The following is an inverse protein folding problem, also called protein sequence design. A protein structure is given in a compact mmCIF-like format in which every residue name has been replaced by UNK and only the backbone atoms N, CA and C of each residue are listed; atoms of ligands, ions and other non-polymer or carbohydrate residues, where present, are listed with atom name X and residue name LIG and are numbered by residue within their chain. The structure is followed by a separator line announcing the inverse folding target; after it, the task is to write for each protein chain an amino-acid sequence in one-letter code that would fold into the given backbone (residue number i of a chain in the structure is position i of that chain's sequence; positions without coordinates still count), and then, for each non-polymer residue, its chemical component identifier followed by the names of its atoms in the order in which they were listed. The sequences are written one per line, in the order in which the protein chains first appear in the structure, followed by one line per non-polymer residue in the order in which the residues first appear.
data_IF_135749111989
#
_entry.id   IF_135749111989
#
_cell.length_a   1.000
_cell.length_b   1.000
_cell.length_c   1.000
_cell.angle_alpha   90.00
_cell.angle_beta   90.00
_cell.angle_gamma   90.00
#
_symmetry.space_group_name_H-M   'P 1'
#
loop_
_entity.id
_entity.type
_entity.pdbx_description
1 polymer ?
#
# COMPACT_ATOMS: atom_id res chain seq x y z
N UNK A 1 -12.88 60.85 25.63
CA UNK A 1 -12.65 60.28 23.90
C UNK A 1 -12.50 58.79 24.57
N UNK A 2 -13.33 57.93 24.55
CA UNK A 2 -13.26 56.37 24.71
C UNK A 2 -12.53 55.40 23.72
N UNK A 3 -11.62 54.90 24.59
CA UNK A 3 -10.94 54.00 23.63
C UNK A 3 -11.47 52.89 23.63
N UNK A 4 -12.04 51.91 22.10
CA UNK A 4 -12.94 50.90 21.90
C UNK A 4 -11.65 50.12 22.16
N UNK A 5 -11.23 48.43 23.20
CA UNK A 5 -10.72 47.68 23.16
C UNK A 5 -11.43 46.42 22.05
N UNK A 6 -11.05 46.19 21.11
CA UNK A 6 -11.57 44.90 20.33
C UNK A 6 -10.75 43.72 20.67
N UNK A 7 -11.74 42.92 21.43
CA UNK A 7 -10.97 41.56 22.36
C UNK A 7 -11.78 40.91 21.11
N UNK A 8 -11.13 40.25 20.61
CA UNK A 8 -11.19 39.03 19.41
C UNK A 8 -11.17 37.83 20.06
N UNK A 9 -12.62 37.15 19.85
CA UNK A 9 -13.10 35.81 20.06
C UNK A 9 -12.09 34.56 19.23
N UNK A 10 -10.89 34.53 20.04
CA UNK A 10 -10.36 33.20 19.34
C UNK A 10 -10.19 31.91 20.34
N UNK A 11 -11.65 31.65 21.01
CA UNK A 11 -11.70 30.68 21.83
C UNK A 11 -13.00 28.98 21.44
N UNK A 12 -13.17 29.53 20.02
CA UNK A 12 -14.53 28.44 19.36
C UNK A 12 -13.48 28.40 17.98
N UNK A 13 -12.57 27.93 17.20
CA UNK A 13 -12.32 27.36 16.55
C UNK A 13 -13.11 25.97 16.67
N UNK A 14 -13.59 25.27 15.81
CA UNK A 14 -14.07 23.79 16.28
C UNK A 14 -12.93 23.09 15.57
N UNK A 15 -11.82 22.42 16.54
CA UNK A 15 -11.04 21.35 16.25
C UNK A 15 -11.62 20.50 15.92
N UNK A 16 -11.73 19.36 14.84
CA UNK A 16 -12.13 18.24 14.79
C UNK A 16 -12.21 17.14 15.91
N UNK A 17 -13.04 16.50 16.26
CA UNK A 17 -12.47 15.68 16.63
C UNK A 17 -11.70 14.10 16.85
N UNK A 18 -10.77 13.93 17.42
CA UNK A 18 -9.47 12.99 17.14
C UNK A 18 -10.07 11.70 16.62
N UNK A 19 -9.59 10.65 15.69
CA UNK A 19 -10.16 9.81 14.74
C UNK A 19 -9.32 8.71 15.70
N UNK A 20 -9.88 8.04 16.58
CA UNK A 20 -8.91 6.96 17.70
C UNK A 20 -8.25 6.08 16.68
N UNK A 21 -8.82 5.93 15.67
CA UNK A 21 -8.35 5.08 14.72
C UNK A 21 -6.67 5.62 14.08
N UNK A 22 -6.14 6.58 14.08
CA UNK A 22 -4.96 7.11 13.73
C UNK A 22 -4.28 6.92 14.84
N UNK A 23 -4.43 6.73 15.70
CA UNK A 23 -3.49 6.45 16.59
C UNK A 23 -3.02 4.50 17.32
N UNK A 24 -4.18 3.88 16.90
CA UNK A 24 -3.97 2.80 17.06
C UNK A 24 -2.35 2.12 16.32
N UNK A 25 -2.02 1.16 16.93
CA UNK A 25 -0.62 0.34 16.21
C UNK A 25 -1.18 -0.36 14.45
N UNK A 26 -0.39 -0.22 13.73
CA UNK A 26 -1.22 -0.79 12.22
C UNK A 26 -0.47 -1.59 12.01
N UNK A 27 -1.50 -2.88 11.94
CA UNK A 27 -1.63 -4.42 11.60
C UNK A 27 -0.94 -4.05 9.69
N UNK A 28 0.14 -4.83 9.63
CA UNK A 28 0.33 -5.47 7.85
C UNK A 28 0.20 -6.47 7.81
N UNK A 29 -0.43 -6.88 6.96
CA UNK A 29 -0.96 -8.27 6.57
C UNK A 29 0.47 -8.86 5.45
N UNK A 30 0.84 -9.88 5.68
CA UNK A 30 1.68 -10.61 5.03
C UNK A 30 1.51 -12.08 4.65
N UNK A 31 1.69 -12.49 3.13
CA UNK A 31 1.57 -13.28 3.24
C UNK A 31 3.48 -14.29 3.19
N UNK A 32 3.34 -15.37 4.43
CA UNK A 32 4.64 -15.48 4.28
C UNK A 32 5.32 -16.52 3.66
N UNK A 33 4.21 -17.10 2.28
CA UNK A 33 4.84 -18.48 1.41
C UNK A 33 5.22 -17.36 0.40
N UNK A 34 5.63 -15.78 0.56
CA UNK A 34 5.74 -15.13 -0.57
C UNK A 34 7.32 -13.71 0.20
N UNK A 35 8.54 -14.09 -0.68
CA UNK A 35 9.38 -13.70 0.15
C UNK A 35 9.11 -12.03 -0.36
N UNK A 36 8.70 -11.98 -1.59
CA UNK A 36 7.82 -10.53 -2.19
C UNK A 36 7.19 -9.84 -0.75
N UNK A 37 6.25 -10.37 -0.26
CA UNK A 37 5.53 -10.40 0.83
C UNK A 37 6.20 -10.06 2.11
N UNK A 38 6.87 -10.74 2.38
CA UNK A 38 7.90 -10.33 3.48
C UNK A 38 8.93 -9.81 3.57
N UNK A 39 9.04 -9.30 2.26
CA UNK A 39 10.06 -7.48 2.37
C UNK A 39 9.49 -6.56 2.21
N UNK A 40 8.48 -6.54 1.32
CA UNK A 40 7.48 -5.08 1.30
C UNK A 40 6.83 -4.91 2.52
N UNK A 41 6.14 -6.33 3.40
CA UNK A 41 6.20 -5.67 5.02
C UNK A 41 7.38 -5.68 5.49
N UNK A 42 8.16 -6.11 5.27
CA UNK A 42 9.16 -5.43 6.46
C UNK A 42 9.89 -3.57 6.05
N UNK A 43 9.56 -4.06 4.50
CA UNK A 43 10.51 -2.35 4.23
C UNK A 43 8.99 -0.96 4.88
N UNK A 44 7.88 -1.47 4.57
CA UNK A 44 6.83 -0.81 4.81
C UNK A 44 6.71 0.07 6.25
N UNK A 45 7.16 -1.38 7.40
CA UNK A 45 7.02 -1.41 8.99
C UNK A 45 7.83 -0.78 9.78
N UNK A 46 9.28 -0.56 8.84
CA UNK A 46 10.31 -0.40 9.20
C UNK A 46 10.41 1.13 9.29
N UNK A 47 10.04 1.96 7.81
CA UNK A 47 9.77 2.86 7.72
C UNK A 47 8.74 3.47 8.30
N UNK A 48 7.79 3.00 8.76
CA UNK A 48 6.26 3.49 9.17
C UNK A 48 7.17 3.96 10.77
N UNK A 49 7.71 2.83 11.20
CA UNK A 49 8.73 3.24 12.73
C UNK A 49 9.46 3.93 13.00
N UNK A 50 10.24 4.41 11.91
CA UNK A 50 11.63 5.42 11.18
C UNK A 50 10.75 6.80 11.56
N UNK A 51 9.59 6.73 11.21
CA UNK A 51 8.87 8.02 10.88
C UNK A 51 7.83 8.25 12.59
N UNK A 52 7.72 7.47 14.01
CA UNK A 52 7.53 7.37 14.64
C UNK A 52 5.66 7.04 14.79
N UNK A 53 5.64 6.18 13.64
CA UNK A 53 4.44 5.24 13.28
C UNK A 53 4.23 3.75 13.60
N UNK A 54 3.61 3.36 14.69
CA UNK A 54 4.03 2.03 15.27
C UNK A 54 3.33 1.31 14.35
N UNK A 55 3.63 0.31 13.59
CA UNK A 55 3.53 -0.77 12.94
C UNK A 55 3.89 -2.30 13.47
N UNK A 56 3.33 -3.35 12.74
CA UNK A 56 3.37 -4.94 13.74
C UNK A 56 2.94 -5.49 11.74
N UNK A 57 3.75 -6.62 11.68
CA UNK A 57 3.34 -7.64 10.59
C UNK A 57 2.96 -8.77 11.35
N UNK A 58 1.55 -8.69 10.65
CA UNK A 58 0.74 -9.63 10.86
C UNK A 58 0.88 -10.99 10.09
N UNK A 59 1.36 -12.27 10.25
CA UNK A 59 1.79 -12.94 9.36
C UNK A 59 0.37 -14.30 9.79
N UNK A 60 -0.43 -14.21 8.54
CA UNK A 60 -1.59 -15.03 8.34
C UNK A 60 -1.29 -16.73 8.77
N UNK A 61 -1.40 -17.07 10.01
CA UNK A 61 -0.95 -18.50 10.34
C UNK A 61 -1.83 -19.51 9.49
N UNK A 62 -2.96 -19.13 8.99
CA UNK A 62 -3.47 -20.53 8.33
C UNK A 62 -3.06 -20.24 6.57
N UNK A 63 -2.64 -20.90 6.40
CA UNK A 63 -2.20 -21.26 4.55
C UNK A 63 -3.48 -21.28 3.88
N UNK A 64 -4.38 -21.22 4.59
CA UNK A 64 -5.47 -20.87 3.36
C UNK A 64 -6.62 -20.12 4.22
N UNK A 65 -7.05 -18.83 2.90
CA UNK A 65 -8.35 -17.86 2.83
C UNK A 65 -8.58 -16.84 3.95
N UNK A 66 -7.94 -16.29 4.22
CA UNK A 66 -8.05 -14.79 4.60
C UNK A 66 -7.84 -14.41 3.30
N UNK A 67 -8.71 -13.62 2.45
CA UNK A 67 -8.52 -12.65 1.73
C UNK A 67 -7.85 -10.97 2.51
N UNK A 68 -6.99 -10.90 1.62
CA UNK A 68 -6.40 -9.31 2.27
C UNK A 68 -6.87 -8.28 2.11
N UNK A 69 -8.01 -7.96 1.31
CA UNK A 69 -8.83 -6.61 1.19
C UNK A 69 -10.27 -7.16 1.92
N UNK A 70 -10.63 -8.24 2.38
CA UNK A 70 -11.51 -8.04 3.07
C UNK A 70 -10.85 -8.09 4.95
N UNK A 71 -9.59 -8.32 4.62
CA UNK A 71 -8.97 -8.05 6.43
C UNK A 71 -9.15 -7.07 6.15
N UNK A 72 -8.74 -6.08 5.42
CA UNK A 72 -8.34 -4.76 5.22
C UNK A 72 -9.84 -3.76 5.91
N UNK A 73 -10.57 -4.52 4.80
CA UNK A 73 -12.09 -3.76 5.21
C UNK A 73 -12.91 -4.63 6.17
N UNK A 74 -12.56 -5.37 7.27
CA UNK A 74 -13.13 -5.61 8.38
C UNK A 74 -12.30 -4.98 9.93
N UNK A 75 -11.22 -4.37 9.47
CA UNK A 75 -10.35 -4.39 10.50
C UNK A 75 -9.58 -4.52 10.88
N UNK A 76 -9.45 -5.99 10.70
CA UNK A 76 -8.39 -7.00 10.77
C UNK A 76 -6.96 -7.11 10.55
N UNK A 77 -6.70 -6.17 9.48
CA UNK A 77 -5.50 -5.76 9.02
C UNK A 77 -5.64 -3.69 8.44
N UNK A 78 -4.46 -3.00 8.83
CA UNK A 78 -4.81 -1.81 8.24
C UNK A 78 -4.25 -1.49 6.88
N UNK A 79 -3.08 -2.31 6.60
CA UNK A 79 -2.59 -1.91 5.10
C UNK A 79 -1.80 -3.81 4.98
N UNK A 80 -2.12 -3.52 3.53
CA UNK A 80 -1.55 -4.61 2.60
C UNK A 80 -1.03 -4.10 1.64
N UNK A 81 -0.04 -5.04 0.76
CA UNK A 81 1.44 -4.07 -0.40
C UNK A 81 0.91 -5.25 -1.24
N UNK A 82 0.57 -4.67 -2.38
CA UNK A 82 0.34 -5.63 -3.62
C UNK A 82 0.63 -5.09 -4.79
N UNK A 83 0.24 -5.67 -5.74
CA UNK A 83 -0.08 -4.87 -7.44
C UNK A 83 -1.46 -4.92 -7.95
N UNK A 84 -1.38 -3.77 -8.54
CA UNK A 84 -2.98 -3.13 -9.03
C UNK A 84 -3.38 -4.22 -9.93
N UNK A 85 -2.69 -5.32 -10.79
CA UNK A 85 -3.91 -5.86 -11.71
C UNK A 85 -4.06 -7.02 -10.56
N UNK A 86 -3.59 -7.65 -9.39
CA UNK A 86 -3.61 -8.30 -8.44
C UNK A 86 -4.94 -7.93 -7.80
N UNK A 87 -4.63 -6.66 -7.18
CA UNK A 87 -5.93 -6.13 -6.24
C UNK A 87 -7.14 -6.51 -6.94
N UNK A 88 -7.26 -5.62 -8.13
CA UNK A 88 -8.55 -5.34 -9.48
C UNK A 88 -8.79 -7.28 -9.53
N UNK A 89 -8.36 -8.24 -9.53
CA UNK A 89 -8.39 -9.93 -9.84
C UNK A 89 -8.85 -10.13 -8.23
N UNK A 90 -8.78 -9.77 -6.94
CA UNK A 90 -9.34 -9.81 -5.63
C UNK A 90 -10.26 -9.10 -5.34
N UNK A 91 -10.48 -8.13 -5.92
CA UNK A 91 -12.01 -7.02 -5.53
C UNK A 91 -12.85 -7.54 -7.05
N UNK A 92 -12.81 -7.50 -7.98
CA UNK A 92 -13.28 -7.91 -9.05
C UNK A 92 -12.75 -8.29 -10.03
N UNK A 93 -12.98 -10.34 -9.98
CA UNK A 93 -12.53 -10.91 -10.68
C UNK A 93 -12.89 -11.29 -12.02
N UNK A 94 -14.34 -10.07 -12.11
CA UNK A 94 -14.77 -10.80 -13.41
C UNK A 94 -14.50 -9.52 -14.42
N UNK A 95 -14.08 -8.12 -13.83
CA UNK A 95 -13.64 -6.98 -14.38
C UNK A 95 -11.95 -7.22 -14.75
N UNK A 96 -11.19 -7.87 -13.71
CA UNK A 96 -10.08 -8.15 -13.98
C UNK A 96 -9.83 -9.17 -15.43
N UNK A 97 -10.61 -9.69 -15.56
CA UNK A 97 -10.71 -11.23 -16.34
C UNK A 97 -11.27 -9.97 -18.21
N UNK A 98 -11.75 -9.20 -18.05
CA UNK A 98 -12.47 -8.43 -18.96
C UNK A 98 -11.55 -7.94 -19.41
N UNK A 99 -10.71 -6.99 -18.47
CA UNK A 99 -9.34 -5.87 -19.02
C UNK A 99 -8.18 -6.42 -19.30
N UNK A 100 -7.94 -7.80 -18.66
CA UNK A 100 -7.14 -8.59 -19.22
C UNK A 100 -7.03 -8.92 -20.65
N UNK A 101 -8.32 -9.31 -21.35
CA UNK A 101 -8.55 -9.90 -22.85
C UNK A 101 -8.61 -8.15 -23.48
N UNK A 102 -8.94 -7.16 -22.82
CA UNK A 102 -8.88 -5.60 -23.42
C UNK A 102 -7.34 -5.51 -24.06
N UNK A 103 -6.70 -5.89 -22.70
CA UNK A 103 -5.06 -5.41 -22.38
C UNK A 103 -4.37 -6.07 -23.42
N UNK A 104 -5.18 -7.85 -23.66
CA UNK A 104 -4.18 -8.75 -24.63
C UNK A 104 -4.38 -8.22 -25.87
N UNK A 105 -5.27 -7.77 -26.18
CA UNK A 105 -5.70 -7.20 -27.57
C UNK A 105 -5.06 -6.46 -28.32
N UNK A 106 -4.93 -5.13 -27.22
CA UNK A 106 -4.31 -3.53 -27.29
C UNK A 106 -2.82 -3.12 -27.06
N UNK A 107 -2.34 -4.33 -26.07
CA UNK A 107 -1.14 -4.11 -25.81
C UNK A 107 -0.58 -3.36 -27.13
N UNK A 108 -0.17 -3.07 -28.22
CA UNK A 108 0.41 -2.73 -29.17
C UNK A 108 0.15 -1.05 -29.22
N UNK A 109 -1.41 -0.73 -29.23
CA UNK A 109 -1.80 0.88 -29.63
C UNK A 109 -1.96 1.72 -28.18
N UNK A 110 -1.91 1.00 -26.95
CA UNK A 110 -1.54 1.94 -26.16
C UNK A 110 -0.50 1.97 -25.35
N UNK A 111 0.39 2.81 -24.53
CA UNK A 111 1.43 2.72 -24.31
C UNK A 111 1.09 1.97 -22.71
N UNK A 112 2.30 1.82 -21.85
CA UNK A 112 2.30 0.75 -20.87
C UNK A 112 1.91 2.07 -19.50
N UNK A 113 2.15 3.26 -19.79
CA UNK A 113 1.63 4.74 -18.50
C UNK A 113 0.02 4.56 -18.97
N UNK A 114 -0.79 4.24 -19.98
CA UNK A 114 -1.72 4.50 -20.22
C UNK A 114 -2.83 3.10 -19.70
N UNK A 115 -2.13 1.92 -19.70
CA UNK A 115 -2.76 1.05 -18.98
C UNK A 115 -2.22 0.54 -17.34
N UNK A 116 -1.30 1.22 -16.86
CA UNK A 116 -1.30 1.15 -15.70
C UNK A 116 -2.35 1.85 -15.05
N UNK A 117 -2.32 3.06 -15.89
CA UNK A 117 -3.37 4.25 -14.89
C UNK A 117 -5.17 3.59 -15.43
N UNK A 118 -5.34 2.67 -16.44
CA UNK A 118 -6.43 2.40 -16.59
C UNK A 118 -6.75 1.26 -15.39
N UNK A 119 -5.85 0.32 -15.39
CA UNK A 119 -5.79 -0.58 -14.32
C UNK A 119 -6.11 -0.25 -13.13
N UNK A 120 -5.51 0.64 -12.53
CA UNK A 120 -5.47 1.24 -11.75
C UNK A 120 -6.43 2.14 -11.04
N UNK A 121 -7.42 2.44 -12.13
CA UNK A 121 -8.83 3.36 -12.21
C UNK A 121 -9.76 2.24 -11.85
N UNK A 122 -9.97 0.88 -12.72
CA UNK A 122 -10.53 -0.01 -12.78
C UNK A 122 -10.68 -0.20 -11.42
N UNK A 123 -9.05 -0.95 -10.97
CA UNK A 123 -9.25 -1.55 -9.17
C UNK A 123 -9.72 -0.48 -8.44
N UNK A 124 -9.39 1.14 -8.31
CA UNK A 124 -10.02 1.82 -7.54
C UNK A 124 -11.30 1.59 -7.29
N UNK A 125 -11.92 1.77 -8.59
CA UNK A 125 -13.45 1.74 -8.84
C UNK A 125 -14.12 0.59 -8.20
N UNK A 126 -13.55 -0.61 -7.75
CA UNK A 126 -13.51 -1.98 -7.42
C UNK A 126 -13.53 -1.94 -5.96
N UNK A 127 -12.76 -0.99 -5.24
CA UNK A 127 -12.62 -1.10 -3.54
C UNK A 127 -13.90 -1.13 -3.26
N UNK A 128 -13.80 -1.27 -1.81
CA UNK A 128 -15.31 -1.75 -1.45
C UNK A 128 -14.95 0.02 -0.07
N UNK A 129 -15.56 -0.16 0.91
CA UNK A 129 -15.71 0.90 1.94
C UNK A 129 -14.81 1.24 2.71
N UNK A 130 -14.37 2.07 3.20
CA UNK A 130 -13.31 2.23 4.17
C UNK A 130 -11.82 1.51 3.50
N UNK A 131 -11.76 1.30 1.99
CA UNK A 131 -10.50 0.78 1.74
C UNK A 131 -10.17 2.03 0.57
N UNK A 132 -8.70 2.33 0.46
CA UNK A 132 -8.42 2.95 -0.13
C UNK A 132 -6.63 2.77 -0.17
N UNK A 133 -6.10 3.47 -2.06
CA UNK A 133 -4.81 2.87 -2.12
C UNK A 133 -4.15 4.13 -2.14
N UNK A 134 -2.30 3.50 -2.17
CA UNK A 134 -1.87 5.19 -2.44
C UNK A 134 -1.85 4.97 -4.31
N UNK A 135 -1.03 6.07 -4.55
CA UNK A 135 -0.48 6.14 -5.98
C UNK A 135 0.05 4.63 -6.50
N UNK A 136 -0.01 3.90 -7.34
CA UNK A 136 0.93 2.94 -7.82
C UNK A 136 2.65 3.60 -8.22
N UNK A 137 3.44 2.89 -8.03
CA UNK A 137 4.37 3.19 -7.85
C UNK A 137 4.84 2.58 -9.54
N UNK A 138 6.27 2.66 -10.31
CA UNK A 138 7.23 2.43 -11.31
C UNK A 138 7.47 0.82 -11.46
N UNK A 139 7.61 0.42 -10.18
CA UNK A 139 7.98 -0.81 -9.43
C UNK A 139 6.77 -1.84 -10.41
N UNK A 140 7.23 -2.92 -10.73
CA UNK A 140 6.81 -3.96 -11.19
C UNK A 140 6.78 -5.04 -10.15
N UNK A 141 5.85 -6.28 -9.50
CA UNK A 141 5.75 -6.95 -8.68
C UNK A 141 5.27 -8.28 -9.12
N UNK A 142 4.62 -9.03 -7.93
CA UNK A 142 2.94 -10.02 -8.21
C UNK A 142 3.62 -10.76 -9.62
N UNK A 143 4.86 -11.38 -9.65
CA UNK A 143 5.30 -12.44 -10.44
C UNK A 143 4.23 -13.56 -10.41
N UNK A 144 3.91 -14.26 -11.80
CA UNK A 144 2.72 -15.53 -11.80
C UNK A 144 1.29 -15.26 -11.42
N UNK A 145 1.16 -14.14 -11.67
CA UNK A 145 -0.15 -13.53 -11.86
C UNK A 145 -0.93 -14.32 -12.91
N UNK A 146 -2.02 -14.65 -13.10
CA UNK A 146 -2.63 -15.80 -14.18
C UNK A 146 -3.28 -14.80 -15.60
N UNK A 147 -3.65 -13.47 -14.94
CA UNK A 147 -4.23 -12.29 -15.94
C UNK A 147 -3.48 -11.41 -16.27
N UNK A 148 -3.11 -11.46 -17.54
CA UNK A 148 -2.21 -10.45 -18.42
C UNK A 148 -2.94 -9.10 -17.76
N UNK A 149 -2.36 -8.26 -16.72
CA UNK A 149 -2.28 -7.24 -16.59
C UNK A 149 -1.43 -6.32 -15.60
N UNK A 150 -0.94 -4.96 -16.18
CA UNK A 150 -0.44 -4.20 -15.44
C UNK A 150 0.07 -4.67 -13.90
N UNK A 151 1.29 -4.81 -13.48
CA UNK A 151 1.18 -5.28 -12.21
C UNK A 151 2.63 -4.55 -11.39
N UNK A 152 2.05 -2.98 -11.12
CA UNK A 152 2.35 -1.97 -10.00
C UNK A 152 2.03 -2.48 -9.10
N UNK A 153 3.24 -1.76 -8.22
CA UNK A 153 3.20 -2.17 -6.67
C UNK A 153 2.41 -1.01 -6.41
N UNK A 154 1.34 -1.37 -5.32
CA UNK A 154 0.46 -0.52 -4.51
C UNK A 154 -0.02 -1.06 -3.24
N UNK A 155 -0.07 0.11 -2.45
CA UNK A 155 -0.45 -0.26 -1.05
C UNK A 155 -1.78 0.46 -0.81
N UNK A 156 -2.67 -0.85 -0.40
CA UNK A 156 -3.73 -0.42 -0.17
C UNK A 156 -3.80 -0.52 1.39
N UNK A 157 -4.87 0.17 2.42
CA UNK A 157 -4.78 0.83 3.65
C UNK A 157 -6.29 1.01 3.60
N UNK A 158 -6.94 0.98 4.97
CA UNK A 158 -7.82 1.36 6.05
C UNK A 158 -7.67 2.48 6.11
N UNK A 159 -8.82 3.25 5.31
CA UNK A 159 -8.73 4.94 5.19
C UNK A 159 -8.60 5.68 6.70
N UNK A 160 -9.56 5.02 7.88
CA UNK A 160 -9.75 5.84 8.96
C UNK A 160 -7.98 5.68 9.82
N UNK A 161 -7.29 5.05 9.32
CA UNK A 161 -6.19 5.03 9.69
C UNK A 161 -4.88 5.94 9.16
N UNK A 162 -5.32 6.26 8.02
CA UNK A 162 -3.52 6.70 7.61
C UNK A 162 -3.68 7.63 7.63
N UNK A 163 -3.62 9.02 7.96
CA UNK A 163 -3.54 10.44 7.94
C UNK A 163 -2.70 10.41 6.71
N UNK A 164 -2.89 11.65 6.33
CA UNK A 164 -1.71 11.88 4.89
C UNK A 164 -0.40 12.13 5.10
N UNK A 165 0.48 12.50 6.63
CA UNK A 165 1.64 12.12 6.67
C UNK A 165 2.33 10.95 6.59
N UNK A 166 1.03 9.64 7.34
CA UNK A 166 1.09 8.08 7.26
C UNK A 166 1.60 7.96 5.15
N UNK A 167 0.27 8.08 4.80
CA UNK A 167 0.31 7.98 3.35
C UNK A 167 2.07 8.66 2.84
N UNK A 168 2.29 9.36 2.93
CA UNK A 168 3.19 10.08 2.63
C UNK A 168 4.65 8.83 2.69
N UNK A 169 4.86 8.67 3.62
CA UNK A 169 5.42 7.94 3.71
C UNK A 169 5.34 6.22 3.09
N UNK A 170 4.14 5.61 2.68
CA UNK A 170 3.95 4.92 1.93
C UNK A 170 4.23 5.19 0.58
N UNK A 171 4.59 6.33 -0.15
CA UNK A 171 4.55 6.76 -1.22
C UNK A 171 6.14 6.86 -1.29
N UNK A 172 6.75 7.39 -0.28
CA UNK A 172 8.53 7.65 -0.13
C UNK A 172 9.30 5.87 -0.35
N UNK A 173 8.41 4.55 0.60
CA UNK A 173 9.18 3.34 -0.19
C UNK A 173 8.75 3.17 -1.53
N UNK A 174 7.22 3.37 -1.58
CA UNK A 174 6.83 2.84 -3.18
C UNK A 174 7.89 3.33 -4.30
N UNK A 175 8.31 5.01 -3.94
CA UNK A 175 8.83 5.53 -4.90
C UNK A 175 10.42 5.30 -5.11
N UNK A 176 11.08 4.58 -3.87
CA UNK A 176 12.45 4.39 -3.79
C UNK A 176 12.71 3.32 -4.01
N UNK A 177 11.70 2.20 -4.35
CA UNK A 177 11.75 0.36 -5.21
C UNK A 177 11.42 0.82 -6.69
N UNK A 178 13.01 0.24 -7.35
CA UNK A 178 12.67 -0.36 -8.56
C UNK A 178 12.57 -1.53 -8.65
N UNK A 179 11.65 -2.09 -9.85
CA UNK A 179 11.76 -3.95 -10.00
C UNK A 179 13.10 -4.79 -9.59
N UNK A 180 14.20 -3.86 -10.21
CA UNK A 180 15.07 -4.39 -9.64
C UNK A 180 15.94 -4.57 -8.10
N UNK A 181 15.64 -3.57 -8.07
CA UNK A 181 15.54 -3.32 -6.21
C UNK A 181 15.03 -4.49 -5.08
N UNK A 182 13.45 -4.44 -5.35
CA UNK A 182 12.72 -5.30 -4.79
C UNK A 182 12.88 -6.78 -5.33
N UNK A 183 13.44 -7.24 -6.65
CA UNK A 183 14.01 -8.49 -6.98
C UNK A 183 15.56 -8.96 -5.97
N UNK A 184 16.26 -7.87 -5.92
CA UNK A 184 17.43 -7.61 -5.28
C UNK A 184 16.98 -8.18 -3.53
N UNK A 185 16.56 -6.95 -3.17
CA UNK A 185 15.79 -7.49 -1.86
C UNK A 185 15.30 -8.67 -1.28
N UNK A 186 14.49 -8.99 -2.33
CA UNK A 186 14.06 -10.73 -2.15
C UNK A 186 14.63 -11.64 -1.84
N UNK A 187 15.79 -11.28 -3.46
CA UNK A 187 16.97 -12.52 -3.28
C UNK A 187 18.14 -12.28 -2.10
N UNK A 188 18.62 -11.38 -1.80
CA UNK A 188 18.77 -11.13 -0.15
C UNK A 188 18.16 -11.54 0.77
N UNK A 189 16.58 -11.22 0.83
CA UNK A 189 16.29 -11.91 2.14
C UNK A 189 15.90 -13.27 1.88
N UNK A 190 15.43 -13.94 1.20
CA UNK A 190 16.02 -15.65 0.96
C UNK A 190 17.00 -16.39 1.23
N UNK A 191 18.16 -15.33 0.60
CA UNK A 191 19.51 -15.98 1.22
C UNK A 191 20.00 -15.88 2.26
N UNK A 192 19.25 -14.76 3.29
CA UNK A 192 19.60 -14.68 4.45
C UNK A 192 18.94 -15.35 5.70
N UNK A 193 17.32 -15.90 4.92
CA UNK A 193 16.21 -16.18 5.65
C UNK A 193 15.64 -15.19 6.71
N UNK A 194 15.92 -13.90 6.11
CA UNK A 194 15.60 -12.84 7.05
C UNK A 194 15.35 -11.39 5.88
N UNK A 195 14.24 -11.09 6.32
CA UNK A 195 14.18 -9.10 5.79
C UNK A 195 14.76 -8.50 6.20
N UNK A 196 14.64 -8.81 7.64
CA UNK A 196 15.00 -7.82 8.51
C UNK A 196 16.53 -6.78 7.83
N UNK A 197 17.18 -7.46 7.90
CA UNK A 197 18.61 -6.67 7.50
C UNK A 197 19.07 -5.87 6.40
N UNK A 198 19.12 -6.69 4.63
CA UNK A 198 18.20 -6.03 3.78
C UNK A 198 17.86 -5.14 3.74
N UNK A 199 16.68 -4.90 4.66
CA UNK A 199 15.39 -3.56 4.57
C UNK A 199 15.98 -2.64 5.23
N UNK A 200 16.61 -2.72 6.09
CA UNK A 200 17.11 -1.76 7.33
C UNK A 200 18.32 -0.69 6.36
N UNK A 201 19.43 -1.70 5.53
CA UNK A 201 20.45 -1.01 4.69
C UNK A 201 19.25 -0.30 3.51
N UNK A 202 18.42 -1.03 3.12
CA UNK A 202 17.67 -0.41 1.62
C UNK A 202 17.25 1.40 2.21
N UNK A 203 16.54 1.53 3.39
CA UNK A 203 15.75 2.60 3.74
C UNK A 203 17.12 3.47 4.22
N UNK A 204 17.84 2.99 5.27
CA UNK A 204 19.63 3.83 5.05
C UNK A 204 19.76 4.45 3.86
N UNK A 205 20.30 3.57 3.12
CA UNK A 205 20.51 4.14 1.15
C UNK A 205 19.63 5.09 0.80
N UNK A 206 17.95 4.68 0.99
CA UNK A 206 17.17 5.96 0.29
C UNK A 206 16.99 7.08 1.16
N UNK A 207 17.42 7.14 2.50
CA UNK A 207 17.39 8.25 3.43
C UNK A 207 15.98 7.82 3.95
N UNK A 208 15.38 6.93 4.60
CA UNK A 208 13.76 7.03 5.32
C UNK A 208 14.30 6.07 6.06
#
# INVERSE_FOLDING_TARGET
MGVIALTGCARFEPTADPIPDQHKVIVIAVDPGSWEQVVLGEAYSQALQHAGREAVIRVSATTSQTDPLRSISQGEADLYISCTGKILTLANSHRARELSNEYVKDKAAATADQWRETVYSEMMASLGNNVNATDPSNTIGCENETLELPQNLVPVYREPVFTRDNRNILNLVSGSLSTSKLQKLVEEAEQSMSASAPVEKFLKDAKL
#
